data_IF_431314857352
#
_entry.id   IF_431314857352
#
_cell.length_a   1.000
_cell.length_b   1.000
_cell.length_c   1.000
_cell.angle_alpha   90.00
_cell.angle_beta   90.00
_cell.angle_gamma   90.00
#
_symmetry.space_group_name_H-M   'P 1'
#
loop_
_entity.id
_entity.type
_entity.pdbx_description
1 polymer ?
#
# COMPACT_ATOMS: atom_id res chain seq x y z
N UNK A 1 4.38 16.32 -1.99
CA UNK A 1 3.12 15.53 -2.15
C UNK A 1 2.28 15.96 -3.51
N UNK A 2 2.60 15.05 -4.58
CA UNK A 2 1.67 15.33 -5.94
C UNK A 2 0.67 14.10 -6.02
N UNK A 3 -0.48 14.98 -6.87
CA UNK A 3 -1.32 14.48 -7.66
C UNK A 3 -1.50 13.34 -8.15
N UNK A 4 -0.44 13.59 -8.93
CA UNK A 4 0.20 12.29 -10.33
C UNK A 4 0.97 11.51 -9.47
N UNK A 5 1.05 10.20 -10.50
CA UNK A 5 1.54 9.43 -9.63
C UNK A 5 3.08 9.14 -10.50
N UNK A 6 3.93 10.09 -9.46
CA UNK A 6 5.17 10.38 -9.54
C UNK A 6 6.22 9.09 -9.45
N UNK A 7 6.20 7.81 -9.91
CA UNK A 7 6.39 6.66 -9.42
C UNK A 7 6.87 6.52 -8.05
N UNK A 8 8.30 5.71 -7.97
CA UNK A 8 8.73 5.85 -6.67
C UNK A 8 8.76 6.92 -5.41
N UNK A 9 8.60 8.48 -6.31
CA UNK A 9 8.57 9.62 -5.69
C UNK A 9 7.39 9.23 -4.50
N UNK A 10 6.09 8.83 -4.79
CA UNK A 10 5.27 9.02 -4.51
C UNK A 10 5.28 8.09 -2.62
N UNK A 11 6.63 7.36 -2.58
CA UNK A 11 6.86 6.76 -1.19
C UNK A 11 7.93 7.84 -0.52
N UNK A 12 8.22 8.98 -0.73
CA UNK A 12 8.76 9.52 -0.34
C UNK A 12 8.14 11.40 0.31
N UNK A 13 8.12 11.75 1.24
CA UNK A 13 8.22 13.16 1.05
C UNK A 13 8.99 13.98 0.34
N UNK A 14 8.54 15.00 -0.47
CA UNK A 14 9.06 15.91 -0.95
C UNK A 14 10.00 16.71 -0.31
N UNK A 15 11.33 17.22 -0.61
CA UNK A 15 12.11 17.74 0.55
C UNK A 15 11.71 19.45 1.24
N UNK A 16 10.64 20.14 -0.10
CA UNK A 16 9.82 21.38 0.52
C UNK A 16 8.25 20.60 1.84
N UNK A 17 8.09 19.36 1.73
CA UNK A 17 7.35 18.71 2.80
C UNK A 17 8.06 18.41 3.62
N UNK A 18 9.04 18.19 3.47
CA UNK A 18 10.11 17.59 5.04
C UNK A 18 10.42 18.43 5.58
N UNK A 19 11.04 20.04 4.98
CA UNK A 19 10.91 21.30 5.72
C UNK A 19 9.63 21.79 6.50
N UNK A 20 8.56 22.07 6.05
CA UNK A 20 7.56 22.53 6.25
C UNK A 20 7.02 21.70 7.60
N UNK A 21 6.64 20.39 7.82
CA UNK A 21 6.51 19.49 8.75
C UNK A 21 7.81 19.64 9.72
N UNK A 22 8.92 19.60 9.63
CA UNK A 22 9.68 19.92 10.75
C UNK A 22 9.67 21.09 11.50
N UNK A 23 9.67 22.34 10.56
CA UNK A 23 8.97 23.98 11.13
C UNK A 23 8.00 23.62 11.89
N UNK A 24 6.96 23.20 11.53
CA UNK A 24 5.63 22.86 12.38
C UNK A 24 6.09 21.81 13.99
N UNK A 25 6.32 20.88 13.87
CA UNK A 25 7.03 19.93 14.71
C UNK A 25 7.67 20.27 15.70
N UNK A 26 8.76 21.10 15.45
CA UNK A 26 9.37 21.97 16.10
C UNK A 26 9.17 23.13 17.18
N UNK A 27 7.59 23.69 16.95
CA UNK A 27 7.39 24.77 17.74
C UNK A 27 6.22 23.54 18.61
N UNK A 28 5.79 22.40 18.29
CA UNK A 28 4.75 21.70 19.07
C UNK A 28 5.53 21.87 20.61
N UNK A 29 4.24 21.17 21.86
CA UNK A 29 4.75 21.50 23.17
C UNK A 29 5.01 19.17 23.27
N UNK A 30 6.09 19.10 23.95
CA UNK A 30 6.44 17.87 24.30
C UNK A 30 5.05 16.69 24.02
N UNK A 31 3.65 17.19 24.96
CA UNK A 31 2.70 16.67 25.05
C UNK A 31 2.16 15.77 23.98
N UNK A 32 2.61 16.82 22.86
CA UNK A 32 2.03 16.70 21.25
C UNK A 32 2.94 15.86 20.74
N UNK A 33 3.88 15.44 20.79
CA UNK A 33 5.08 14.98 20.27
C UNK A 33 5.44 13.38 20.81
N UNK A 34 4.97 13.19 22.04
CA UNK A 34 5.22 11.92 22.93
C UNK A 34 4.25 10.94 22.57
N UNK A 35 4.64 9.61 21.92
CA UNK A 35 3.88 8.84 21.86
C UNK A 35 3.80 8.17 22.96
N UNK A 36 2.44 8.29 23.46
CA UNK A 36 1.12 7.69 24.65
C UNK A 36 0.87 6.16 24.24
N UNK A 37 1.07 5.47 23.26
CA UNK A 37 0.44 4.39 22.45
C UNK A 37 1.31 3.13 23.26
N UNK A 38 0.92 2.45 24.39
CA UNK A 38 1.23 1.62 24.57
C UNK A 38 1.77 0.14 23.73
N UNK A 39 1.21 0.15 22.70
CA UNK A 39 1.76 -1.49 22.05
C UNK A 39 2.47 -0.47 20.27
N UNK A 40 3.43 -0.56 19.92
CA UNK A 40 3.88 -0.90 19.09
C UNK A 40 3.51 -1.99 17.49
N UNK A 41 2.74 -1.72 17.02
CA UNK A 41 2.13 -2.98 16.26
C UNK A 41 3.27 -3.82 15.55
N UNK A 42 4.66 -2.95 15.12
CA UNK A 42 5.32 -3.79 14.22
C UNK A 42 6.48 -4.77 15.47
N UNK A 43 6.94 -3.75 16.42
CA UNK A 43 7.57 -4.67 17.55
C UNK A 43 6.83 -5.64 18.13
N UNK A 44 5.47 -5.71 18.00
CA UNK A 44 4.52 -6.93 18.27
C UNK A 44 4.45 -8.03 17.77
N UNK A 45 3.94 -7.61 16.57
CA UNK A 45 3.11 -8.52 15.06
C UNK A 45 4.04 -8.97 14.21
N UNK A 46 5.15 -7.82 14.40
CA UNK A 46 6.13 -8.26 12.70
C UNK A 46 5.97 -8.39 11.88
N UNK A 47 4.32 -7.91 11.08
CA UNK A 47 3.93 -7.98 10.17
C UNK A 47 3.15 -6.81 9.13
N UNK A 48 3.38 -6.77 7.99
CA UNK A 48 3.29 -5.77 7.24
C UNK A 48 1.57 -6.18 6.58
N UNK A 49 0.59 -4.97 6.10
CA UNK A 49 -0.40 -5.30 5.87
C UNK A 49 -0.52 -6.06 4.93
N UNK A 50 0.54 -6.35 4.15
CA UNK A 50 -0.11 -7.08 2.48
C UNK A 50 0.52 -8.55 3.30
N UNK A 51 0.96 -8.74 4.24
CA UNK A 51 1.25 -10.31 4.64
C UNK A 51 -0.02 -10.85 5.43
N UNK A 52 -1.21 -10.04 6.23
CA UNK A 52 -2.47 -10.03 6.85
C UNK A 52 -3.36 -10.00 5.83
N UNK A 53 -3.80 -9.09 5.15
CA UNK A 53 -4.64 -8.58 4.19
C UNK A 53 -4.73 -9.82 2.45
N UNK A 54 -6.04 -10.54 2.68
CA UNK A 54 -6.22 -10.84 1.17
C UNK A 54 -6.60 -9.96 0.23
N UNK A 55 -5.81 -10.43 -1.17
CA UNK A 55 -5.36 -9.29 -1.89
C UNK A 55 -7.33 -8.99 -2.59
N UNK A 56 -7.93 -10.21 -2.38
CA UNK A 56 -9.96 -9.72 -3.32
C UNK A 56 -10.18 -8.97 -2.22
N UNK A 57 -9.97 -9.32 -0.68
CA UNK A 57 -10.81 -8.38 0.27
C UNK A 57 -10.06 -6.73 0.08
N UNK A 58 -8.73 -6.47 0.02
CA UNK A 58 -8.68 -5.65 0.08
C UNK A 58 -9.17 -4.73 -1.61
N UNK A 59 -9.08 -5.67 -2.30
CA UNK A 59 -10.39 -5.18 -4.12
C UNK A 59 -11.56 -3.95 -3.63
N UNK A 60 -12.29 -5.00 -2.65
CA UNK A 60 -13.40 -5.13 -2.23
C UNK A 60 -13.33 -3.36 -0.93
N UNK A 61 -12.63 -3.77 -0.55
CA UNK A 61 -12.52 -2.83 0.80
C UNK A 61 -12.08 -1.16 0.22
N UNK A 62 -10.87 -1.11 -1.12
CA UNK A 62 -10.81 -0.20 -1.37
C UNK A 62 -11.32 0.66 -2.22
N UNK A 63 -12.21 -0.28 -3.69
CA UNK A 63 -12.76 0.01 -4.39
C UNK A 63 -14.53 0.44 -4.29
N UNK A 64 -14.74 0.32 -2.96
CA UNK A 64 -15.73 0.43 -2.21
C UNK A 64 -17.12 -0.15 -2.52
N UNK A 65 -17.27 -1.33 -3.59
CA UNK A 65 -18.34 -2.37 -4.07
C UNK A 65 -18.60 -3.05 -3.52
N UNK A 66 -19.43 -3.69 -2.99
CA UNK A 66 -19.95 -4.60 -2.20
C UNK A 66 -21.01 -5.47 -3.47
N UNK A 67 -21.39 -6.95 -2.93
CA UNK A 67 -22.35 -7.79 -3.40
C UNK A 67 -21.18 -8.30 -5.36
N UNK A 68 -20.01 -7.83 -5.46
CA UNK A 68 -19.65 -8.08 -6.30
C UNK A 68 -18.56 -9.33 -6.02
N UNK A 69 -18.33 -10.53 -7.17
CA UNK A 69 -17.26 -11.38 -6.71
C UNK A 69 -15.52 -10.57 -7.63
N UNK A 70 -15.27 -10.16 -6.43
CA UNK A 70 -13.63 -10.03 -7.17
C UNK A 70 -12.63 -11.22 -7.56
N UNK A 71 -11.82 -10.48 -8.65
CA UNK A 71 -11.22 -11.70 -9.03
C UNK A 71 -9.73 -10.57 -9.30
N UNK A 72 -8.40 -11.43 -8.97
CA UNK A 72 -7.20 -10.94 -9.30
C UNK A 72 -6.94 -11.33 -10.64
N UNK A 73 -6.71 -10.38 -11.47
CA UNK A 73 -5.98 -11.17 -12.62
C UNK A 73 -4.81 -11.20 -12.53
N UNK A 74 -4.02 -12.14 -13.27
CA UNK A 74 -2.23 -12.06 -13.28
C UNK A 74 -2.26 -11.39 -14.73
N UNK A 75 -1.38 -10.26 -13.92
CA UNK A 75 -0.49 -9.56 -15.04
C UNK A 75 0.90 -9.00 -14.85
N UNK A 76 2.35 -9.80 -15.24
CA UNK A 76 3.35 -9.88 -14.70
C UNK A 76 3.90 -8.55 -14.48
N UNK A 77 3.59 -7.45 -15.59
CA UNK A 77 4.22 -6.54 -16.13
C UNK A 77 3.72 -5.59 -14.75
N UNK A 78 2.57 -5.41 -14.41
CA UNK A 78 1.68 -4.85 -12.86
C UNK A 78 2.26 -5.12 -11.55
N UNK A 79 2.55 -6.57 -11.65
CA UNK A 79 2.87 -7.51 -10.34
C UNK A 79 4.55 -6.76 -10.09
N UNK A 80 5.06 -6.47 -11.50
CA UNK A 80 6.99 -6.23 -11.18
C UNK A 80 6.69 -4.75 -10.81
N UNK A 81 5.67 -3.78 -10.97
CA UNK A 81 5.26 -2.16 -10.65
C UNK A 81 4.78 -2.00 -9.23
N UNK A 82 4.45 -3.17 -8.93
CA UNK A 82 3.84 -3.44 -7.29
C UNK A 82 2.00 -2.74 -7.45
N UNK A 83 1.71 -3.47 -8.71
CA UNK A 83 0.20 -2.83 -9.21
C UNK A 83 -0.24 -4.59 -9.57
N UNK A 84 -1.63 -4.16 -8.95
CA UNK A 84 -2.54 -5.27 -9.37
C UNK A 84 -4.06 -5.14 -9.90
N UNK A 85 -4.60 -5.69 -10.78
CA UNK A 85 -5.91 -5.62 -11.11
C UNK A 85 -6.71 -6.22 -10.65
N UNK A 86 -7.75 -5.37 -10.08
CA UNK A 86 -8.92 -5.81 -9.46
C UNK A 86 -9.74 -6.22 -10.21
N UNK A 87 -10.47 -7.02 -10.79
CA UNK A 87 -11.62 -7.28 -11.96
C UNK A 87 -13.26 -8.19 -10.65
N UNK A 88 -13.99 -7.46 -11.55
CA UNK A 88 -15.53 -8.19 -11.31
C UNK A 88 -16.21 -8.37 -12.45
N UNK A 89 -16.88 -9.41 -12.55
CA UNK A 89 -17.60 -9.58 -13.41
C UNK A 89 -19.26 -8.89 -13.68
N UNK A 90 -19.77 -8.26 -14.39
CA UNK A 90 -20.79 -7.19 -14.94
C UNK A 90 -21.74 -8.60 -16.05
N UNK A 91 -22.62 -8.41 -15.68
CA UNK A 91 -23.51 -9.03 -16.92
C UNK A 91 -23.48 -9.40 -18.44
N UNK A 92 -22.67 -7.85 -18.48
CA UNK A 92 -22.08 -8.22 -20.33
C UNK A 92 -20.41 -8.20 -20.04
N UNK A 93 -19.57 -8.21 -19.16
CA UNK A 93 -18.08 -8.03 -19.25
C UNK A 93 -17.12 -8.15 -18.29
N UNK A 94 -16.04 -8.33 -18.12
CA UNK A 94 -15.32 -7.76 -16.60
C UNK A 94 -14.91 -6.19 -16.85
N UNK A 95 -14.97 -5.56 -15.97
CA UNK A 95 -14.80 -4.55 -15.09
C UNK A 95 -13.46 -4.65 -14.23
N UNK A 96 -12.15 -3.82 -14.72
CA UNK A 96 -11.26 -3.99 -14.06
C UNK A 96 -10.80 -2.60 -13.54
N UNK A 97 -9.81 -2.80 -12.59
CA UNK A 97 -9.40 -1.56 -11.66
C UNK A 97 -7.70 -2.06 -11.64
N UNK A 98 -6.73 -0.90 -12.16
CA UNK A 98 -5.24 -0.60 -11.31
C UNK A 98 -5.48 -0.19 -10.39
N UNK A 99 -4.65 -0.75 -9.22
CA UNK A 99 -4.41 -0.78 -7.69
C UNK A 99 -2.80 -0.86 -7.30
N UNK A 100 -2.52 -0.31 -6.11
CA UNK A 100 -1.14 -0.62 -6.08
C UNK A 100 -1.41 -2.24 -4.60
N UNK A 101 -0.49 -2.79 -5.15
CA UNK A 101 -0.07 -3.88 -4.12
C UNK A 101 0.49 -3.72 -2.38
N UNK A 102 -0.21 -3.70 -1.64
CA UNK A 102 -0.23 -3.39 -0.07
C UNK A 102 1.69 -4.08 0.03
N UNK A 103 1.93 -3.19 0.73
CA UNK A 103 3.66 -4.14 1.18
C UNK A 103 3.14 -5.20 1.72
N UNK A 104 4.67 -6.25 1.46
CA UNK A 104 4.66 -7.51 1.91
C UNK A 104 4.18 -8.48 1.40
N UNK A 105 2.84 -8.02 0.74
CA UNK A 105 1.78 -9.15 -0.36
C UNK A 105 3.08 -8.98 -1.02
N UNK A 106 2.49 -11.19 -1.86
CA UNK A 106 3.23 -11.36 -3.29
C UNK A 106 3.15 -11.26 -4.47
N UNK A 107 4.56 -10.47 -5.10
CA UNK A 107 4.59 -9.96 -6.22
C UNK A 107 5.36 -10.97 -7.10
N UNK A 108 5.39 -12.38 -6.76
CA UNK A 108 6.27 -12.80 -7.73
C UNK A 108 6.67 -14.22 -6.81
N UNK A 109 7.51 -15.60 -7.12
CA UNK A 109 7.96 -16.48 -6.60
C UNK A 109 9.06 -15.50 -5.76
N UNK A 110 9.30 -16.02 -4.06
CA UNK A 110 10.02 -14.95 -3.18
C UNK A 110 10.28 -14.14 -3.36
N UNK A 111 9.47 -13.41 -3.63
CA UNK A 111 9.55 -12.00 -4.35
C UNK A 111 8.12 -11.00 -3.58
N UNK A 112 8.10 -9.57 -2.83
CA UNK A 112 7.07 -9.10 -2.38
C UNK A 112 7.35 -7.79 -2.15
N UNK A 113 6.13 -7.24 -2.44
CA UNK A 113 5.90 -5.58 -2.79
C UNK A 113 6.72 -4.58 -1.86
N UNK A 114 7.53 -3.52 -1.20
CA UNK A 114 7.96 -3.32 -0.29
C UNK A 114 8.20 -1.83 -1.45
N UNK A 115 7.42 -0.22 -0.71
CA UNK A 115 7.51 1.25 -1.51
C UNK A 115 7.57 0.89 -2.96
N UNK A 116 6.75 0.26 -3.66
CA UNK A 116 6.63 0.19 -5.54
C UNK A 116 7.85 -0.40 -5.69
N UNK A 117 8.14 -1.93 -4.80
CA UNK A 117 9.58 -2.34 -5.99
C UNK A 117 9.02 -3.94 -5.29
N UNK A 118 8.96 -4.57 -6.44
CA UNK A 118 8.69 -5.77 -6.58
C UNK A 118 10.32 -6.79 -6.16
N UNK A 119 10.44 -7.31 -5.01
CA UNK A 119 11.91 -7.71 -5.01
C UNK A 119 11.88 -8.78 -3.96
N UNK A 120 13.41 -9.51 -3.65
CA UNK A 120 13.43 -9.99 -2.32
C UNK A 120 13.33 -9.51 -1.21
N UNK A 121 12.42 -9.04 -0.56
CA UNK A 121 12.34 -8.61 0.50
C UNK A 121 12.89 -9.16 1.79
N UNK A 122 13.56 -8.54 3.05
CA UNK A 122 13.32 -9.04 4.20
C UNK A 122 12.77 -8.25 4.77
N UNK A 123 11.51 -9.50 5.31
CA UNK A 123 9.88 -9.14 5.87
C UNK A 123 10.92 -9.20 7.45
N UNK A 124 9.65 -8.02 8.62
CA UNK A 124 10.68 -8.40 9.63
C UNK A 124 10.32 -9.51 10.51
#
# INVERSE_FOLDING_TARGET
>A
MSYVDGGLKKYRLSPCSEKAIRKVYQNLKPECTEVHAKTNYMRKYKKYPGQTVRATYYCKKLLKKSGVKWIIWDNEKLKMKCKMECCHLTPAKYVCYHVDILTGMSCGEGKTCRRGICAQHRLP
#
